data_IF_107361974759
#
_entry.id   IF_107361974759
#
_cell.length_a   1.000
_cell.length_b   1.000
_cell.length_c   1.000
_cell.angle_alpha   90.00
_cell.angle_beta   90.00
_cell.angle_gamma   90.00
#
_symmetry.space_group_name_H-M   'P 1'
#
loop_
_entity.id
_entity.type
_entity.pdbx_description
1 polymer ?
#
# COMPACT_ATOMS: atom_id res chain seq x y z
N UNK A 1 13.10 14.15 2.32
CA UNK A 1 14.95 14.42 2.36
C UNK A 1 14.73 15.27 1.19
N UNK A 2 15.79 15.88 1.33
CA UNK A 2 15.89 16.66 -0.31
C UNK A 2 16.21 16.00 -1.46
N UNK A 3 15.84 16.27 -2.44
CA UNK A 3 15.58 15.81 -4.08
C UNK A 3 17.20 15.55 -4.67
N UNK A 4 17.60 14.02 -4.72
CA UNK A 4 19.32 13.80 -5.10
C UNK A 4 19.15 12.40 -4.99
N UNK A 5 20.23 11.88 -5.57
CA UNK A 5 20.50 10.40 -5.59
C UNK A 5 21.51 9.74 -4.30
N UNK A 6 20.64 8.81 -4.29
CA UNK A 6 21.07 8.22 -2.96
C UNK A 6 21.24 6.69 -2.63
N UNK A 7 21.83 6.38 -1.91
CA UNK A 7 22.10 4.87 -1.71
C UNK A 7 21.16 4.23 -0.83
N UNK A 8 20.15 3.52 -0.04
CA UNK A 8 19.72 2.84 0.80
C UNK A 8 19.75 1.64 0.92
N UNK A 9 20.61 1.25 2.26
CA UNK A 9 21.04 -0.35 2.77
C UNK A 9 19.96 -0.78 3.59
N UNK A 10 19.47 -1.86 2.90
CA UNK A 10 18.55 -2.89 3.65
C UNK A 10 19.78 -3.96 4.17
N UNK A 11 20.00 -4.28 5.59
CA UNK A 11 20.85 -5.29 5.88
C UNK A 11 21.73 -5.57 4.97
N UNK A 12 22.06 -6.34 4.49
CA UNK A 12 23.67 -6.44 3.27
C UNK A 12 23.33 -5.71 2.14
N UNK A 13 22.01 -4.95 1.90
CA UNK A 13 21.35 -5.36 0.19
C UNK A 13 21.94 -3.16 -0.04
N UNK A 14 22.35 -3.10 -1.01
CA UNK A 14 23.04 -1.43 -1.28
C UNK A 14 21.51 -1.40 -2.40
N UNK A 15 20.94 -0.78 -2.46
CA UNK A 15 19.77 -0.32 -3.60
C UNK A 15 20.18 1.25 -4.15
N UNK A 16 20.54 1.68 -5.32
CA UNK A 16 20.27 3.18 -5.51
C UNK A 16 18.94 3.64 -5.67
N UNK A 17 18.48 4.96 -4.92
CA UNK A 17 17.46 5.13 -4.91
C UNK A 17 17.31 7.08 -5.05
N UNK A 18 16.51 7.66 -6.34
CA UNK A 18 16.77 8.64 -6.77
C UNK A 18 15.47 9.27 -6.21
N UNK A 19 15.41 10.83 -5.27
CA UNK A 19 14.34 11.32 -5.10
C UNK A 19 13.86 12.69 -5.26
N UNK A 20 13.02 12.86 -6.07
CA UNK A 20 12.35 13.80 -6.60
C UNK A 20 11.28 14.97 -5.03
N UNK A 21 11.59 16.31 -4.88
CA UNK A 21 11.12 17.01 -3.79
C UNK A 21 9.58 16.68 -4.14
N UNK A 22 8.85 16.84 -3.06
CA UNK A 22 7.07 16.71 -2.84
C UNK A 22 6.79 15.43 -3.74
N UNK A 23 7.88 14.76 -3.21
CA UNK A 23 7.20 13.33 -3.23
C UNK A 23 7.14 11.89 -2.59
N UNK A 24 6.74 11.35 -1.54
CA UNK A 24 6.68 10.37 -1.20
C UNK A 24 7.04 9.08 -1.75
N UNK A 25 8.02 8.67 -0.72
CA UNK A 25 8.29 7.00 -0.83
C UNK A 25 8.50 5.94 -0.03
N UNK A 26 8.37 4.78 -0.47
CA UNK A 26 8.73 3.87 0.40
C UNK A 26 9.30 2.86 -0.18
N UNK A 27 10.42 2.24 0.91
CA UNK A 27 11.12 1.57 0.09
C UNK A 27 10.93 -0.07 0.48
N UNK A 28 9.96 -0.82 -0.41
CA UNK A 28 9.85 -2.12 0.01
C UNK A 28 10.56 -3.19 -0.13
N UNK A 29 10.68 -4.07 0.90
CA UNK A 29 11.52 -5.36 0.88
C UNK A 29 11.18 -6.73 0.37
N UNK A 30 10.52 -6.79 -0.83
CA UNK A 30 10.25 -8.40 -1.00
C UNK A 30 10.92 -9.68 -0.67
N UNK A 31 10.62 -10.41 -0.21
CA UNK A 31 10.86 -11.76 0.61
C UNK A 31 11.66 -12.21 -0.28
N UNK A 32 11.95 -12.53 -1.85
CA UNK A 32 12.13 -13.33 -2.91
C UNK A 32 12.64 -12.40 -4.17
N UNK A 33 12.89 -11.04 -3.43
CA UNK A 33 13.87 -10.14 -4.40
C UNK A 33 14.20 -8.84 -4.23
N UNK A 34 14.89 -8.44 -5.22
CA UNK A 34 15.46 -6.99 -4.69
C UNK A 34 14.52 -6.00 -3.81
N UNK A 35 14.76 -4.83 -3.03
CA UNK A 35 14.03 -4.17 -2.83
C UNK A 35 13.86 -2.92 -3.80
N UNK A 36 12.38 -2.52 -3.59
CA UNK A 36 12.30 -1.38 -4.74
C UNK A 36 11.56 -0.68 -3.54
N UNK A 37 12.01 0.78 -4.48
CA UNK A 37 11.61 2.07 -4.18
C UNK A 37 9.98 1.84 -5.07
N UNK A 38 9.31 2.57 -4.14
CA UNK A 38 7.71 2.82 -4.24
C UNK A 38 7.34 4.28 -4.35
N UNK A 39 6.99 4.85 -5.40
CA UNK A 39 6.86 6.63 -5.38
C UNK A 39 5.20 6.65 -4.86
N UNK A 40 4.81 7.26 -4.36
CA UNK A 40 3.75 7.68 -3.78
C UNK A 40 3.12 8.81 -3.82
N UNK A 41 1.74 9.37 -4.79
CA UNK A 41 1.81 10.44 -4.93
C UNK A 41 0.92 11.12 -3.73
N UNK A 42 1.34 12.30 -3.43
CA UNK A 42 1.01 12.84 -2.25
C UNK A 42 -0.73 13.21 -2.44
N UNK A 43 -1.69 12.71 -1.05
CA UNK A 43 -2.93 12.58 -0.53
C UNK A 43 -3.48 13.98 -0.14
N UNK A 44 -4.19 14.47 -1.22
CA UNK A 44 -4.73 16.06 -1.08
C UNK A 44 -5.75 16.31 -0.38
N UNK A 45 -6.89 15.25 -0.37
CA UNK A 45 -8.25 15.53 -0.39
C UNK A 45 -8.76 15.61 1.43
N UNK A 46 -8.65 16.57 2.05
CA UNK A 46 -8.73 17.17 3.56
C UNK A 46 -10.08 15.94 4.10
N UNK A 47 -11.08 16.10 3.18
CA UNK A 47 -12.33 15.96 3.62
C UNK A 47 -13.00 13.81 3.88
N UNK A 48 -12.14 13.22 2.97
CA UNK A 48 -11.98 11.43 3.21
C UNK A 48 -10.71 11.47 3.29
N UNK A 49 -10.63 10.22 3.48
CA UNK A 49 -9.35 9.31 3.47
C UNK A 49 -9.06 8.75 2.32
N UNK A 50 -7.63 8.46 2.37
CA UNK A 50 -7.70 7.40 1.16
C UNK A 50 -7.04 5.65 1.21
N UNK A 51 -7.55 5.12 0.73
CA UNK A 51 -7.10 3.75 1.01
C UNK A 51 -6.37 3.40 -0.65
N UNK A 52 -5.15 3.09 -0.72
CA UNK A 52 -4.53 3.09 -1.43
C UNK A 52 -4.29 1.01 -1.40
N UNK A 53 -4.07 0.20 -2.41
CA UNK A 53 -3.18 -0.85 -1.98
C UNK A 53 -2.31 -1.21 -3.68
N UNK A 54 -0.69 -1.04 -3.27
CA UNK A 54 0.13 -1.13 -3.66
C UNK A 54 0.06 -2.73 -3.99
N UNK A 55 -0.32 -3.58 -4.95
CA UNK A 55 -0.09 -4.99 -4.99
C UNK A 55 1.13 -4.99 -5.74
N UNK A 56 1.96 -5.83 -5.13
CA UNK A 56 3.45 -6.25 -5.21
C UNK A 56 3.94 -8.18 -5.44
N UNK A 57 3.10 -8.06 -5.39
CA UNK A 57 2.85 -9.69 -5.81
C UNK A 57 2.59 -10.18 -6.98
N UNK A 58 2.38 -11.50 -7.25
CA UNK A 58 2.01 -12.06 -8.58
C UNK A 58 0.69 -12.75 -8.63
N UNK A 59 -0.29 -12.16 -8.08
CA UNK A 59 -1.82 -12.39 -8.16
C UNK A 59 -2.45 -11.00 -8.18
N UNK A 60 -3.62 -11.37 -9.20
CA UNK A 60 -4.91 -9.72 -9.03
C UNK A 60 -5.54 -10.25 -7.80
N UNK A 61 -5.63 -9.01 -6.86
CA UNK A 61 -6.31 -8.85 -5.16
C UNK A 61 -7.22 -7.80 -5.05
N UNK A 62 -8.30 -8.10 -4.88
CA UNK A 62 -9.43 -7.28 -4.61
C UNK A 62 -9.63 -7.04 -3.30
N UNK A 63 -9.58 -5.41 -2.36
CA UNK A 63 -9.77 -5.15 -0.72
C UNK A 63 -10.64 -5.06 -0.53
N UNK A 64 -11.56 -6.14 0.06
CA UNK A 64 -13.11 -5.70 0.62
C UNK A 64 -13.34 -5.64 2.11
N UNK A 65 -14.60 -5.19 2.47
CA UNK A 65 -14.63 -5.48 3.77
C UNK A 65 -14.55 -7.17 4.20
N UNK A 66 -14.19 -7.34 5.12
CA UNK A 66 -13.86 -8.75 5.84
C UNK A 66 -15.03 -9.69 5.72
N UNK A 67 -16.06 -9.39 5.65
CA UNK A 67 -17.17 -10.27 4.99
C UNK A 67 -17.77 -10.62 3.84
N UNK A 68 -16.11 -9.85 3.11
CA UNK A 68 -16.97 -10.30 1.51
C UNK A 68 -17.87 -9.35 0.59
N UNK A 69 -18.56 -8.40 1.50
CA UNK A 69 -19.86 -8.11 0.63
C UNK A 69 -19.62 -6.85 -0.01
N UNK A 70 -18.89 -6.19 0.34
CA UNK A 70 -18.26 -4.93 0.06
C UNK A 70 -16.75 -4.50 -0.36
N UNK A 71 -16.45 -4.55 -2.02
CA UNK A 71 -15.04 -3.90 -2.56
C UNK A 71 -15.03 -2.45 -2.37
N UNK A 72 -13.81 -2.29 -1.48
CA UNK A 72 -13.23 -1.21 -1.08
C UNK A 72 -12.35 -0.76 -2.06
N UNK A 73 -11.47 -1.38 -2.44
CA UNK A 73 -10.80 -1.09 -3.09
C UNK A 73 -11.20 -2.30 -4.63
N UNK A 74 -11.37 -1.86 -5.43
CA UNK A 74 -11.80 -2.84 -7.21
C UNK A 74 -10.58 -3.47 -7.42
N UNK A 75 -10.64 -4.60 -8.12
CA UNK A 75 -9.62 -5.83 -8.53
C UNK A 75 -8.27 -5.18 -8.98
N UNK A 76 -7.16 -4.89 -8.04
CA UNK A 76 -6.06 -4.66 -8.45
C UNK A 76 -4.82 -5.78 -9.02
N UNK A 77 -4.52 -5.61 -10.28
CA UNK A 77 -3.69 -6.79 -11.22
C UNK A 77 -2.34 -6.94 -10.31
N UNK A 78 -1.71 -7.92 -10.31
CA UNK A 78 -0.26 -8.44 -10.13
C UNK A 78 0.80 -7.30 -10.76
N UNK A 79 1.31 -6.73 -9.48
CA UNK A 79 2.51 -5.78 -9.79
C UNK A 79 1.81 -4.38 -10.44
N UNK A 80 0.14 -3.90 -9.67
CA UNK A 80 -0.50 -3.01 -9.94
C UNK A 80 -0.91 -2.26 -9.03
N UNK A 81 -1.64 -0.81 -9.02
CA UNK A 81 -1.93 -0.17 -8.06
C UNK A 81 -3.12 0.11 -8.07
N UNK A 82 -4.01 0.40 -6.77
CA UNK A 82 -5.74 0.95 -7.26
C UNK A 82 -5.54 1.72 -5.46
N UNK A 83 -6.74 2.36 -5.74
CA UNK A 83 -7.18 3.10 -4.84
C UNK A 83 -8.65 3.80 -4.37
N UNK A 84 -8.83 4.37 -3.65
CA UNK A 84 -10.29 4.47 -3.37
C UNK A 84 -10.29 5.80 -2.15
N UNK A 85 -10.79 6.78 -2.23
CA UNK A 85 -11.53 8.03 -1.43
C UNK A 85 -12.64 7.03 -0.36
N UNK A 86 -12.44 7.13 0.68
CA UNK A 86 -13.11 6.65 1.60
C UNK A 86 -13.65 7.44 2.17
N UNK A 87 -14.90 7.21 3.23
CA UNK A 87 -15.57 8.06 4.59
C UNK A 87 -14.21 7.69 5.66
N UNK A 88 -14.19 7.98 6.85
CA UNK A 88 -13.38 7.57 7.82
C UNK A 88 -14.37 7.20 8.59
N UNK A 89 -14.00 5.58 7.98
CA UNK A 89 -14.98 4.34 9.44
C UNK A 89 -14.16 3.92 9.70
N UNK A 90 -14.21 2.91 10.86
CA UNK A 90 -13.34 1.76 10.97
C UNK A 90 -14.12 0.57 10.90
N UNK A 91 -13.33 -0.17 9.73
CA UNK A 91 -13.69 -1.17 9.30
C UNK A 91 -12.67 -2.86 8.71
N UNK A 92 -13.08 -3.40 9.30
CA UNK A 92 -12.24 -5.04 8.94
C UNK A 92 -12.33 -5.37 7.60
N UNK A 93 -11.23 -5.66 7.38
CA UNK A 93 -10.52 -5.43 5.77
C UNK A 93 -10.32 -6.99 5.84
N UNK A 94 -10.27 -7.30 4.53
CA UNK A 94 -9.47 -8.77 3.86
C UNK A 94 -9.24 -8.59 2.39
N UNK A 95 -8.18 -9.58 2.36
CA UNK A 95 -7.87 -9.63 0.33
C UNK A 95 -8.50 -10.39 -0.02
N UNK A 96 -8.69 -10.46 -0.92
CA UNK A 96 -9.79 -11.51 -1.64
C UNK A 96 -8.72 -11.82 -3.06
N UNK A 97 -8.83 -13.39 -3.92
CA UNK A 97 -8.97 -13.52 -5.31
C UNK A 97 -9.69 -14.21 -5.87
N UNK A 98 -10.66 -13.58 -6.71
CA UNK A 98 -12.16 -13.08 -6.59
C UNK A 98 -13.08 -13.29 -5.66
N UNK A 99 -13.39 -14.84 -5.48
CA UNK A 99 -14.16 -14.55 -4.13
C UNK A 99 -14.15 -15.45 -3.19
N UNK A 100 -12.97 -16.00 -3.27
CA UNK A 100 -11.76 -16.96 -2.11
C UNK A 100 -11.53 -15.84 -1.65
N UNK A 101 -11.23 -15.44 -0.08
CA UNK A 101 -10.60 -14.94 1.08
C UNK A 101 -9.08 -15.80 1.21
N UNK A 102 -8.58 -14.85 0.68
CA UNK A 102 -6.88 -15.00 0.95
C UNK A 102 -6.19 -14.82 2.40
N UNK A 103 -6.60 -13.31 3.06
CA UNK A 103 -6.36 -13.10 4.07
C UNK A 103 -7.03 -12.00 4.71
N UNK A 104 -7.24 -11.78 5.76
CA UNK A 104 -7.72 -10.52 6.77
C UNK A 104 -6.56 -9.53 7.06
N UNK A 105 -6.44 -8.41 6.89
CA UNK A 105 -5.61 -7.52 6.98
C UNK A 105 -6.05 -7.12 8.52
N UNK A 106 -4.64 -6.60 9.16
CA UNK A 106 -5.14 -5.26 10.69
C UNK A 106 -5.83 -4.54 10.35
N UNK A 107 -6.44 -4.46 11.75
CA UNK A 107 -7.42 -3.20 11.54
C UNK A 107 -6.98 -2.08 11.09
N UNK A 108 -7.11 -0.54 10.21
CA UNK A 108 -6.49 0.43 10.12
C UNK A 108 -7.38 1.94 10.26
N UNK A 109 -7.14 1.91 11.42
CA UNK A 109 -7.90 3.45 11.93
C UNK A 109 -7.61 4.68 11.00
N UNK A 110 -8.62 5.45 10.38
CA UNK A 110 -8.36 6.34 8.90
C UNK A 110 -9.13 7.41 9.41
N UNK A 111 -8.37 8.52 9.41
CA UNK A 111 -9.04 9.47 9.82
C UNK A 111 -8.90 10.58 7.85
N UNK A 112 -9.35 11.58 8.64
CA UNK A 112 -9.86 12.41 7.22
C UNK A 112 -8.39 13.48 7.08
N UNK A 113 -8.38 13.40 5.68
CA UNK A 113 -6.68 14.01 5.16
C UNK A 113 -5.50 12.71 5.20
N UNK A 114 -5.82 11.64 5.43
CA UNK A 114 -4.94 10.55 5.87
C UNK A 114 -5.22 9.91 4.26
N UNK A 115 -3.81 9.31 4.05
CA UNK A 115 -3.86 7.95 3.35
C UNK A 115 -3.49 6.90 3.82
N UNK A 116 -3.69 5.85 3.84
CA UNK A 116 -3.32 4.35 4.19
C UNK A 116 -3.04 3.88 2.84
N UNK A 117 -1.57 3.25 3.20
CA UNK A 117 -1.36 2.55 1.51
C UNK A 117 -1.11 1.00 2.06
N UNK A 118 -1.79 0.17 1.64
CA UNK A 118 -1.75 -1.61 1.85
C UNK A 118 -0.46 -1.88 0.69
N UNK A 119 0.74 -2.49 1.19
CA UNK A 119 1.81 -2.94 0.68
C UNK A 119 1.08 -4.82 0.45
N UNK A 120 1.37 -5.10 -0.27
CA UNK A 120 0.83 -6.84 -0.74
C UNK A 120 2.21 -7.28 -1.14
N UNK A 121 3.06 -7.97 -0.13
CA UNK A 121 4.40 -8.76 -1.17
C UNK A 121 4.20 -10.18 -1.19
N UNK A 122 4.98 -11.05 -1.16
CA UNK A 122 4.88 -12.67 -1.62
C UNK A 122 4.33 -13.02 -2.64
N UNK A 123 4.26 -14.05 -3.13
CA UNK A 123 3.83 -15.27 -3.78
C UNK A 123 3.29 -16.26 -3.67
N UNK A 124 1.57 -16.72 -4.73
CA UNK A 124 0.90 -18.00 -4.63
C UNK A 124 0.50 -17.62 -2.85
N UNK A 125 0.48 -18.72 -2.49
CA UNK A 125 -0.51 -18.51 -0.59
C UNK A 125 0.69 -17.83 0.15
N UNK A 126 1.42 -17.20 0.16
CA UNK A 126 2.12 -16.51 1.25
C UNK A 126 2.51 -15.30 0.94
N UNK A 127 1.24 -14.37 0.95
CA UNK A 127 1.06 -13.10 1.04
C UNK A 127 1.57 -12.60 2.31
N UNK A 128 1.90 -11.50 2.46
CA UNK A 128 2.16 -10.62 3.46
C UNK A 128 2.16 -9.31 3.16
N UNK A 129 0.84 -9.07 3.49
CA UNK A 129 -0.37 -7.53 3.65
C UNK A 129 0.47 -6.65 4.85
N UNK A 130 0.69 -5.54 5.07
CA UNK A 130 1.12 -4.60 5.77
C UNK A 130 0.84 -2.79 5.32
N UNK A 131 0.47 -2.42 6.43
CA UNK A 131 -0.66 -1.16 5.93
C UNK A 131 1.27 -0.26 6.08
N UNK A 132 1.18 0.92 5.57
CA UNK A 132 1.70 2.00 5.47
C UNK A 132 1.04 3.73 5.96
N UNK A 133 0.84 4.32 6.74
CA UNK A 133 0.61 5.37 6.88
C UNK A 133 1.87 6.37 6.33
N UNK A 134 1.78 6.86 5.20
CA UNK A 134 3.08 8.55 4.79
C UNK A 134 2.10 9.51 6.13
N UNK A 135 3.46 10.13 6.31
CA UNK A 135 3.64 11.10 7.00
C UNK A 135 2.55 12.39 6.37
N UNK A 136 1.51 12.59 7.01
CA UNK A 136 0.81 13.71 6.93
C UNK A 136 1.28 14.83 6.18
N UNK A 137 1.16 15.62 5.44
CA UNK A 137 1.57 16.43 4.74
C UNK A 137 1.30 17.98 5.54
N UNK A 138 2.24 18.34 6.76
CA UNK A 138 2.10 19.06 7.60
C UNK A 138 2.07 20.37 6.73
N UNK A 139 1.12 21.01 5.59
CA UNK A 139 1.53 22.33 5.49
C UNK A 139 1.86 23.85 6.32
#
# INVERSE_FOLDING_TARGET
MPQGDYTAKLGSQSVPVKLASDHYYTLVNNASGKPQLVEEPPFKNKQKSLVRVQNLSDKSLTLKTADGKTEVVNTVAAKGTGEREINPVKVSLALYDGDKKVTDVKPVALERGEAAVLYITGSGSSLSPVWVKPPVATR
#
